data_IF_769619898850
#
_entry.id   IF_769619898850
#
_cell.length_a   1.000
_cell.length_b   1.000
_cell.length_c   1.000
_cell.angle_alpha   90.00
_cell.angle_beta   90.00
_cell.angle_gamma   90.00
#
_symmetry.space_group_name_H-M   'P 1'
#
loop_
_entity.id
_entity.type
_entity.pdbx_description
1 polymer ?
#
# COMPACT_ATOMS: atom_id res chain seq x y z
N UNK A 1 20.73 11.45 31.55
CA UNK A 1 21.31 13.28 30.48
C UNK A 1 21.82 12.68 29.06
N UNK A 2 20.14 12.75 28.36
CA UNK A 2 20.97 13.10 26.61
C UNK A 2 19.28 12.48 26.13
N UNK A 3 18.67 14.21 26.09
CA UNK A 3 17.75 14.26 25.45
C UNK A 3 18.32 14.27 23.48
N UNK A 4 17.09 13.81 23.03
CA UNK A 4 17.73 13.97 21.38
C UNK A 4 16.97 14.93 21.17
N UNK A 5 17.95 15.90 19.84
CA UNK A 5 17.61 16.94 19.66
C UNK A 5 16.34 17.51 19.04
N UNK A 6 15.89 18.80 19.91
CA UNK A 6 15.21 19.66 18.92
C UNK A 6 15.60 20.03 17.49
N UNK A 7 14.39 19.74 16.49
CA UNK A 7 14.63 19.87 14.98
C UNK A 7 14.32 21.37 14.94
N UNK A 8 14.88 21.96 14.89
CA UNK A 8 15.48 23.56 14.56
C UNK A 8 14.58 23.76 13.33
N UNK A 9 13.44 24.22 12.92
CA UNK A 9 12.90 24.73 11.47
C UNK A 9 13.78 25.98 11.51
N UNK A 10 14.99 25.81 10.26
CA UNK A 10 15.25 26.93 8.88
C UNK A 10 14.37 26.79 7.91
N UNK A 11 13.76 27.86 8.31
CA UNK A 11 13.53 28.53 7.27
C UNK A 11 14.07 28.95 6.05
N UNK A 12 14.16 28.60 4.99
CA UNK A 12 14.33 29.06 3.61
C UNK A 12 14.79 28.33 2.58
N UNK A 13 13.73 28.03 1.73
CA UNK A 13 13.60 27.66 0.26
C UNK A 13 12.81 26.99 -0.41
N UNK A 14 11.80 28.35 -1.09
CA UNK A 14 10.62 27.44 -1.68
C UNK A 14 10.57 26.97 -3.23
N UNK A 15 9.32 25.89 -3.29
CA UNK A 15 8.74 25.14 -4.44
C UNK A 15 8.97 23.37 -4.36
N UNK A 16 8.63 23.01 -3.76
CA UNK A 16 7.13 22.82 -4.47
C UNK A 16 6.17 22.12 -2.76
N UNK A 17 5.54 23.09 -2.69
CA UNK A 17 4.32 22.65 -1.86
C UNK A 17 3.19 22.20 -2.68
N UNK A 18 3.83 20.90 -3.37
CA UNK A 18 2.98 19.77 -3.87
C UNK A 18 1.89 19.89 -2.54
N UNK A 19 0.48 20.05 -2.69
CA UNK A 19 -0.34 20.70 -1.71
C UNK A 19 -0.48 19.81 -0.62
N UNK A 20 -0.07 19.08 0.43
CA UNK A 20 -0.12 18.22 1.43
C UNK A 20 -1.60 18.49 1.83
N UNK A 21 -2.27 19.68 1.33
CA UNK A 21 -4.01 19.62 2.27
C UNK A 21 -4.92 18.44 1.25
N UNK A 22 -3.94 18.62 0.07
CA UNK A 22 -4.98 17.99 -1.61
C UNK A 22 -4.63 16.32 -1.21
N UNK A 23 -3.07 15.78 -0.50
CA UNK A 23 -3.37 14.22 -1.19
C UNK A 23 -4.04 13.18 0.10
N UNK A 24 -4.71 12.72 -0.56
CA UNK A 24 -5.49 11.61 0.08
C UNK A 24 -4.41 10.32 0.85
N UNK A 25 -4.77 10.36 2.37
CA UNK A 25 -4.09 9.13 2.91
C UNK A 25 -5.06 8.19 3.50
N UNK A 26 -4.44 6.91 3.15
CA UNK A 26 -5.81 5.49 3.56
C UNK A 26 -5.30 4.84 4.96
N UNK A 27 -5.82 4.11 5.45
CA UNK A 27 -5.67 3.24 6.62
C UNK A 27 -6.77 2.12 5.82
N UNK A 28 -6.01 0.74 5.57
CA UNK A 28 -7.48 -0.29 5.10
C UNK A 28 -7.14 -1.29 6.43
N UNK A 29 -8.37 -1.85 7.13
CA UNK A 29 -8.64 -2.55 8.01
C UNK A 29 -9.75 -3.34 8.04
N UNK A 30 -9.78 -4.76 8.43
CA UNK A 30 -10.88 -5.91 8.53
C UNK A 30 -11.41 -5.10 9.70
N UNK A 31 -11.38 -4.43 10.76
CA UNK A 31 -12.00 -3.86 11.73
C UNK A 31 -12.81 -3.06 11.51
N UNK A 32 -13.51 -2.51 12.18
CA UNK A 32 -14.76 -1.49 12.25
C UNK A 32 -14.29 -0.61 13.04
N UNK A 33 -14.76 0.31 13.11
CA UNK A 33 -15.02 1.62 13.96
C UNK A 33 -13.71 1.89 14.95
N UNK A 34 -12.74 2.15 14.55
CA UNK A 34 -11.31 2.34 14.53
C UNK A 34 -11.45 3.82 14.90
N UNK A 35 -11.46 4.25 15.90
CA UNK A 35 -11.83 5.79 16.36
C UNK A 35 -10.08 6.43 16.80
N UNK A 36 -9.47 5.70 17.12
CA UNK A 36 -7.91 6.29 17.23
C UNK A 36 -7.11 5.22 16.39
N UNK A 37 -5.84 5.68 15.58
CA UNK A 37 -4.76 4.67 15.34
C UNK A 37 -3.76 5.25 16.30
N UNK A 38 -3.07 4.16 17.83
CA UNK A 38 -2.32 4.27 18.32
C UNK A 38 -0.97 4.03 17.25
N UNK A 39 0.49 4.89 17.72
CA UNK A 39 1.97 3.90 17.23
C UNK A 39 1.71 2.99 17.49
N UNK A 40 2.29 1.97 16.73
CA UNK A 40 2.95 0.44 16.67
C UNK A 40 4.33 0.67 16.27
N UNK A 41 4.98 -0.74 16.64
CA UNK A 41 6.40 -0.91 16.21
C UNK A 41 6.03 -1.96 14.91
N UNK A 42 6.72 -1.69 13.28
CA UNK A 42 6.61 -2.28 12.49
C UNK A 42 6.20 -3.58 12.75
N UNK A 43 5.73 -4.20 11.84
CA UNK A 43 5.36 -5.90 12.01
C UNK A 43 6.61 -6.62 11.39
N UNK A 44 7.67 -5.51 10.78
CA UNK A 44 8.65 -6.02 9.67
C UNK A 44 9.68 -5.42 10.18
N UNK A 45 10.92 -5.84 10.58
CA UNK A 45 12.26 -4.75 10.13
C UNK A 45 12.46 -4.36 8.92
N UNK A 46 12.13 -4.75 7.96
CA UNK A 46 12.44 -4.13 7.05
C UNK A 46 11.66 -3.26 6.20
N UNK A 47 10.83 -2.30 7.97
CA UNK A 47 10.39 -0.88 7.08
C UNK A 47 10.99 0.08 7.41
N UNK A 48 12.52 -0.02 7.77
CA UNK A 48 12.98 0.73 7.88
C UNK A 48 13.57 1.92 9.12
N UNK A 49 12.05 1.57 9.64
CA UNK A 49 11.39 1.89 11.06
C UNK A 49 11.23 1.10 12.53
N UNK A 50 12.09 1.73 13.09
CA UNK A 50 12.20 0.95 14.48
C UNK A 50 11.34 1.18 15.95
N UNK A 51 10.92 2.19 15.37
CA UNK A 51 9.94 3.17 16.28
C UNK A 51 8.72 3.02 15.94
N UNK A 52 7.75 3.19 17.43
CA UNK A 52 5.92 3.10 16.94
C UNK A 52 5.74 4.27 15.60
N UNK A 53 4.93 3.69 14.74
CA UNK A 53 4.10 4.65 13.99
C UNK A 53 2.74 4.34 13.94
N UNK A 54 1.82 5.47 13.31
CA UNK A 54 0.73 4.84 12.66
C UNK A 54 1.13 4.82 11.25
N UNK A 55 0.60 3.79 10.46
CA UNK A 55 0.97 3.88 9.15
C UNK A 55 -0.18 4.42 8.34
N UNK A 56 -0.06 5.10 7.11
CA UNK A 56 -0.81 5.71 5.94
C UNK A 56 -0.12 5.45 4.28
N UNK A 57 -1.25 4.81 4.11
CA UNK A 57 -1.08 4.71 2.24
C UNK A 57 -1.55 5.97 1.90
N UNK A 58 -0.88 6.09 0.37
CA UNK A 58 -1.54 7.44 -0.62
C UNK A 58 -2.26 6.84 -1.50
N UNK A 59 -3.06 7.80 -1.61
CA UNK A 59 -4.42 7.03 -3.17
C UNK A 59 -3.20 6.33 -4.40
N UNK A 60 -2.52 6.64 -4.61
CA UNK A 60 -1.91 6.05 -5.60
C UNK A 60 -1.22 4.44 -5.65
N UNK A 61 -1.59 4.16 -4.22
CA UNK A 61 -1.11 2.71 -3.62
C UNK A 61 -1.73 2.38 -3.27
N UNK A 62 -3.58 2.80 -3.19
CA UNK A 62 -4.36 2.17 -2.29
C UNK A 62 -4.46 1.06 -2.68
N UNK A 63 -4.99 0.80 -3.96
CA UNK A 63 -5.18 -0.64 -4.72
C UNK A 63 -4.48 -1.54 -4.54
N UNK A 64 -3.17 -1.43 -3.92
CA UNK A 64 -2.02 -2.43 -3.39
C UNK A 64 -2.67 -3.15 -2.13
N UNK A 65 -3.90 -2.51 -1.55
CA UNK A 65 -4.37 -2.77 0.16
C UNK A 65 -5.56 -3.08 -0.05
N UNK A 66 -6.26 -3.14 -0.98
CA UNK A 66 -7.50 -3.42 -0.92
C UNK A 66 -8.23 -5.15 -1.32
N UNK A 67 -7.32 -5.81 -0.48
CA UNK A 67 -7.27 -6.96 0.03
C UNK A 67 -7.18 -7.28 1.60
N UNK A 68 -8.01 -8.45 2.23
CA UNK A 68 -7.37 -8.89 3.53
C UNK A 68 -6.56 -8.28 3.73
N UNK A 69 -6.05 -8.61 5.25
CA UNK A 69 -4.61 -7.88 5.64
C UNK A 69 -3.77 -8.87 5.46
N UNK A 70 -3.93 -10.05 5.19
CA UNK A 70 -2.89 -11.07 5.52
C UNK A 70 -3.24 -11.66 3.93
N UNK A 71 -3.57 -11.45 3.17
CA UNK A 71 -3.27 -11.92 1.99
C UNK A 71 -2.00 -11.53 1.03
N UNK A 72 -1.64 -12.27 1.03
CA UNK A 72 -0.11 -12.29 -0.06
C UNK A 72 -0.50 -11.86 -1.14
N UNK A 73 0.25 -10.89 -1.93
CA UNK A 73 -0.44 -10.34 -2.98
C UNK A 73 0.70 -9.94 -3.90
N UNK A 74 0.94 -9.73 -4.88
CA UNK A 74 2.06 -8.60 -5.91
C UNK A 74 1.09 -7.67 -6.67
N UNK A 75 1.05 -6.69 -6.64
CA UNK A 75 1.25 -5.71 -7.53
C UNK A 75 2.02 -5.10 -8.66
N UNK A 76 1.87 -4.98 -9.09
CA UNK A 76 2.97 -4.54 -10.97
C UNK A 76 2.34 -3.21 -11.33
N UNK A 77 3.25 -2.25 -11.57
CA UNK A 77 2.79 -1.28 -12.74
C UNK A 77 3.99 -0.94 -13.89
N UNK A 78 3.79 -0.59 -14.61
CA UNK A 78 4.76 0.13 -15.97
C UNK A 78 5.62 1.27 -15.55
N UNK A 79 6.92 1.38 -15.60
CA UNK A 79 7.27 2.52 -15.49
C UNK A 79 8.43 2.82 -16.35
N UNK A 80 8.42 4.40 -16.21
CA UNK A 80 9.39 4.74 -17.45
C UNK A 80 10.48 4.60 -18.14
N UNK A 81 11.12 3.22 -17.40
CA UNK A 81 12.25 2.39 -17.13
C UNK A 81 12.23 1.01 -17.58
N UNK A 82 11.12 0.74 -17.76
CA UNK A 82 10.29 -0.13 -18.17
C UNK A 82 10.75 -1.13 -19.61
N UNK A 83 11.09 -2.07 -20.09
CA UNK A 83 11.87 -2.89 -21.29
C UNK A 83 10.25 -3.48 -21.46
N UNK A 84 10.05 -2.91 -23.04
CA UNK A 84 8.47 -4.17 -23.85
C UNK A 84 8.85 -5.23 -23.65
N UNK A 85 10.14 -6.01 -23.43
CA UNK A 85 9.53 -7.72 -22.94
C UNK A 85 8.79 -7.74 -21.86
N UNK A 86 9.21 -7.18 -20.88
CA UNK A 86 8.74 -7.09 -19.84
C UNK A 86 7.45 -6.80 -19.35
N UNK A 87 7.08 -5.65 -19.97
CA UNK A 87 5.75 -5.02 -20.25
C UNK A 87 4.97 -6.41 -21.40
N UNK A 88 5.65 -6.69 -21.99
CA UNK A 88 4.95 -7.91 -23.12
C UNK A 88 4.26 -9.15 -22.20
N UNK A 89 5.37 -9.45 -21.59
CA UNK A 89 5.07 -10.68 -20.76
C UNK A 89 4.33 -10.35 -19.26
N UNK A 90 4.40 -9.60 -19.06
CA UNK A 90 3.33 -9.09 -17.90
C UNK A 90 1.91 -8.86 -18.26
N UNK A 91 2.33 -7.82 -18.67
CA UNK A 91 0.77 -7.28 -19.33
C UNK A 91 0.21 -7.83 -20.05
N UNK A 92 0.64 -8.48 -21.01
CA UNK A 92 0.34 -8.93 -22.78
C UNK A 92 -0.65 -7.84 -23.64
N UNK A 93 -1.99 -8.04 -23.46
CA UNK A 93 -2.93 -7.05 -23.96
C UNK A 93 -3.16 -6.53 -23.22
N UNK A 94 -3.21 -6.75 -21.79
CA UNK A 94 -3.76 -5.48 -20.65
C UNK A 94 -3.29 -3.54 -20.32
N UNK A 95 -5.00 -3.11 -20.65
CA UNK A 95 -5.01 -1.74 -20.75
C UNK A 95 -4.53 -1.24 -19.48
N UNK A 96 -5.01 -2.35 -18.27
CA UNK A 96 -4.90 -1.83 -16.61
C UNK A 96 -3.48 -1.51 -16.18
N UNK A 97 -3.42 -0.23 -15.42
CA UNK A 97 -2.29 0.14 -14.78
C UNK A 97 -1.86 -0.50 -13.63
N UNK A 98 -2.09 -1.36 -13.00
CA UNK A 98 -1.98 -2.17 -11.92
C UNK A 98 -2.51 -3.35 -12.54
N UNK A 99 -1.74 -4.19 -12.57
CA UNK A 99 -2.41 -5.86 -12.16
C UNK A 99 -1.93 -6.15 -10.68
N UNK A 100 -2.54 -7.11 -10.22
CA UNK A 100 -2.63 -7.54 -9.21
C UNK A 100 -2.46 -8.67 -9.03
N UNK A 101 -1.75 -9.61 -8.74
CA UNK A 101 -1.53 -11.21 -8.46
C UNK A 101 -2.09 -11.41 -6.84
N UNK A 102 -2.65 -12.91 -7.16
CA UNK A 102 -3.34 -13.73 -5.46
C UNK A 102 -3.19 -14.96 -6.05
N UNK A 103 -3.74 -15.69 -4.96
CA UNK A 103 -3.82 -17.25 -5.53
C UNK A 103 -5.08 -17.54 -5.07
N UNK A 104 -5.84 -18.50 -5.51
CA UNK A 104 -7.07 -19.22 -5.40
C UNK A 104 -7.69 -18.96 -4.31
N UNK A 105 -7.19 -19.57 -2.88
CA UNK A 105 -8.03 -19.56 -1.82
C UNK A 105 -8.13 -18.09 -1.49
N UNK A 106 -7.22 -17.08 -2.09
CA UNK A 106 -7.66 -15.64 -1.62
C UNK A 106 -8.40 -15.21 -2.27
N UNK A 107 -9.03 -15.76 -3.60
CA UNK A 107 -10.13 -15.37 -3.99
C UNK A 107 -11.52 -15.23 -3.79
N UNK A 108 -11.24 -16.67 -2.88
CA UNK A 108 -12.56 -16.93 -1.99
C UNK A 108 -12.82 -16.17 -0.50
N UNK A 109 -11.75 -15.47 0.02
CA UNK A 109 -11.72 -15.17 0.97
C UNK A 109 -11.95 -13.76 0.65
N UNK A 110 -11.52 -13.09 -0.50
CA UNK A 110 -11.94 -11.85 -0.47
C UNK A 110 -13.14 -11.31 -0.87
N UNK A 111 -13.60 -12.37 -1.41
CA UNK A 111 -15.31 -11.83 -1.66
C UNK A 111 -16.20 -12.42 -0.27
N UNK A 112 -16.06 -12.42 0.63
CA UNK A 112 -16.57 -12.93 1.83
C UNK A 112 -15.85 -11.73 2.52
N UNK A 113 -14.88 -11.34 2.99
CA UNK A 113 -13.89 -10.68 3.70
C UNK A 113 -14.39 -8.89 3.40
N UNK A 114 -15.17 -8.55 4.31
CA UNK A 114 -15.17 -6.58 3.99
C UNK A 114 -14.19 -5.78 4.32
N UNK A 115 -13.26 -4.93 3.97
CA UNK A 115 -12.26 -4.00 4.70
C UNK A 115 -12.96 -2.75 4.82
N UNK A 116 -12.34 -1.98 5.27
CA UNK A 116 -12.86 -0.51 6.22
C UNK A 116 -11.91 0.41 5.33
N UNK A 117 -12.08 1.60 4.75
CA UNK A 117 -10.73 2.47 4.49
C UNK A 117 -11.25 3.97 5.68
N UNK A 118 -10.28 4.22 6.09
CA UNK A 118 -10.10 5.25 6.82
C UNK A 118 -8.97 6.56 6.05
N UNK A 119 -9.93 7.08 5.78
CA UNK A 119 -8.94 8.56 5.32
C UNK A 119 -8.66 8.99 6.54
N UNK A 120 -6.96 9.19 6.22
CA UNK A 120 -5.95 9.59 7.01
C UNK A 120 -5.86 11.32 7.38
N UNK A 121 -5.55 12.38 8.34
CA UNK A 121 -5.37 13.67 8.04
C UNK A 121 -4.18 14.13 7.73
N UNK A 122 -3.94 14.21 6.24
CA UNK A 122 -2.63 14.49 5.96
C UNK A 122 -1.34 14.71 6.53
N UNK A 123 -1.83 15.86 6.95
CA UNK A 123 -1.21 16.97 7.78
C UNK A 123 -0.27 16.13 8.78
N UNK A 124 -0.88 15.52 9.47
CA UNK A 124 -0.73 14.56 10.68
C UNK A 124 0.58 13.15 10.06
N UNK A 125 0.96 13.40 8.88
CA UNK A 125 2.11 12.76 8.35
C UNK A 125 2.63 12.71 7.73
N UNK A 126 3.94 12.08 7.85
CA UNK A 126 5.84 12.34 7.26
C UNK A 126 5.77 11.45 5.46
N UNK A 127 6.24 11.96 4.64
CA UNK A 127 6.49 10.85 3.99
C UNK A 127 7.91 10.02 4.30
N UNK A 128 7.84 8.64 4.48
CA UNK A 128 8.43 7.73 4.65
C UNK A 128 8.77 6.90 3.83
N UNK A 129 8.74 6.51 2.78
CA UNK A 129 9.18 5.99 1.10
C UNK A 129 7.96 6.64 0.19
N UNK A 130 8.36 7.77 -0.68
CA UNK A 130 7.52 7.70 -1.96
C UNK A 130 7.66 6.94 -2.69
N UNK A 131 8.30 6.00 -3.05
CA UNK A 131 8.06 4.82 -4.02
C UNK A 131 7.27 3.70 -3.50
N UNK A 132 7.01 3.35 -2.50
CA UNK A 132 5.90 2.76 -2.02
C UNK A 132 4.88 3.24 -1.54
N UNK A 133 4.41 4.85 -1.63
CA UNK A 133 3.66 5.43 -1.13
C UNK A 133 3.38 5.26 0.48
N UNK A 134 4.14 5.14 1.66
CA UNK A 134 3.97 5.34 2.55
C UNK A 134 4.36 6.15 3.48
N UNK A 135 3.42 6.28 4.48
CA UNK A 135 3.02 7.82 5.31
C UNK A 135 3.16 7.45 6.76
N UNK A 136 3.63 7.81 7.40
CA UNK A 136 3.71 7.66 8.96
C UNK A 136 3.33 8.88 10.26
N UNK A 137 2.87 8.70 10.82
CA UNK A 137 2.76 9.59 12.10
C UNK A 137 3.52 9.16 13.27
N UNK A 138 4.14 9.60 14.11
CA UNK A 138 4.65 9.23 15.54
C UNK A 138 3.52 9.48 16.43
N UNK A 139 2.17 10.29 16.25
CA UNK A 139 1.50 10.36 17.50
C UNK A 139 0.36 9.22 17.11
N UNK A 140 -0.18 9.52 17.91
CA UNK A 140 -2.13 8.83 18.31
C UNK A 140 -3.20 9.50 16.89
N UNK A 141 -3.49 9.27 15.87
CA UNK A 141 -4.18 9.92 14.59
C UNK A 141 -5.64 9.22 15.04
N UNK A 142 -6.74 10.36 14.72
CA UNK A 142 -8.70 10.07 14.35
C UNK A 142 -8.14 9.78 13.25
N UNK A 143 -9.11 9.32 12.34
CA UNK A 143 -9.51 9.24 10.83
C UNK A 143 -10.35 10.56 10.71
N UNK A 144 -10.41 11.16 9.34
CA UNK A 144 -11.16 12.06 8.76
C UNK A 144 -12.84 11.11 8.74
N UNK A 145 -12.89 10.29 7.67
CA UNK A 145 -13.86 9.30 7.66
C UNK A 145 -13.27 7.94 7.90
N UNK A 146 -14.36 7.13 7.77
CA UNK A 146 -14.17 5.82 7.98
C UNK A 146 -15.76 5.20 6.79
N UNK A 147 -14.75 4.64 5.39
CA UNK A 147 -16.30 3.54 4.74
C UNK A 147 -16.07 2.17 5.02
N UNK A 148 -16.77 1.38 4.78
CA UNK A 148 -17.16 0.06 4.82
C UNK A 148 -16.71 -0.11 2.94
N UNK A 149 -16.07 -0.86 2.59
CA UNK A 149 -16.07 -1.84 1.12
C UNK A 149 -16.60 -3.46 1.29
N UNK A 150 -17.52 -3.14 0.72
CA UNK A 150 -18.17 -4.92 1.31
C UNK A 150 -17.86 -6.14 -0.12
N UNK A 151 -17.49 -5.58 -1.39
CA UNK A 151 -16.46 -6.40 -2.04
C UNK A 151 -15.39 -6.09 -2.08
N UNK A 152 -13.96 -6.02 -1.12
CA UNK A 152 -12.53 -5.79 -1.87
C UNK A 152 -12.61 -5.97 -3.47
N UNK A 153 -13.19 -7.38 -3.93
CA UNK A 153 -12.45 -7.59 -5.58
C UNK A 153 -13.46 -6.24 -6.31
N UNK A 154 -14.92 -6.35 -6.03
CA UNK A 154 -15.32 -5.24 -6.89
C UNK A 154 -14.83 -3.84 -6.56
N UNK A 155 -14.77 -3.29 -5.86
CA UNK A 155 -13.67 -2.20 -5.61
C UNK A 155 -12.29 -2.06 -6.66
N UNK A 156 -11.76 -3.05 -6.62
CA UNK A 156 -10.56 -3.35 -7.13
C UNK A 156 -10.59 -3.06 -9.23
N UNK A 157 -12.14 -3.58 -9.82
CA UNK A 157 -12.26 -3.75 -10.70
C UNK A 157 -12.90 -2.57 -11.33
N UNK A 158 -13.31 -1.55 -10.21
CA UNK A 158 -13.98 -0.33 -10.56
C UNK A 158 -12.93 1.02 -10.33
N UNK A 159 -11.68 0.12 -10.03
CA UNK A 159 -10.64 1.15 -10.11
C UNK A 159 -9.85 0.75 -11.20
N UNK A 160 -10.34 -0.30 -11.96
CA UNK A 160 -9.74 -0.56 -13.73
C UNK A 160 -8.34 -1.52 -13.10
N UNK A 161 -8.39 -1.97 -11.70
CA UNK A 161 -6.99 -3.05 -11.67
C UNK A 161 -7.28 -4.52 -12.46
N UNK A 162 -6.83 -4.88 -12.89
CA UNK A 162 -6.94 -6.56 -13.58
C UNK A 162 -6.18 -7.59 -12.25
N UNK A 163 -7.12 -8.23 -11.86
CA UNK A 163 -6.91 -9.57 -10.79
C UNK A 163 -6.48 -10.77 -11.38
N UNK A 164 -5.06 -11.09 -11.39
CA UNK A 164 -4.83 -12.28 -11.91
C UNK A 164 -4.63 -13.27 -10.52
N UNK A 165 -5.13 -14.42 -10.58
CA UNK A 165 -5.12 -16.08 -10.11
C UNK A 165 -4.25 -16.96 -10.42
N UNK A 166 -3.02 -17.43 -9.96
CA UNK A 166 -2.01 -17.67 -9.40
C UNK A 166 -1.57 -18.94 -8.76
N UNK A 167 -1.18 -20.24 -9.15
CA UNK A 167 -1.65 -21.42 -8.74
C UNK A 167 0.09 -21.33 -7.81
N UNK A 168 0.92 -20.26 -7.76
CA UNK A 168 2.01 -20.49 -7.00
C UNK A 168 2.81 -18.43 -6.93
N UNK A 169 2.43 -18.08 -6.31
CA UNK A 169 2.64 -16.37 -5.85
C UNK A 169 4.28 -16.58 -5.50
N UNK A 170 4.96 -17.21 -4.66
CA UNK A 170 6.25 -17.40 -4.79
C UNK A 170 6.78 -17.21 -5.84
N UNK A 171 7.01 -18.51 -7.04
CA UNK A 171 7.65 -18.01 -8.21
C UNK A 171 7.15 -17.08 -9.03
N UNK A 172 6.22 -16.67 -9.14
CA UNK A 172 5.60 -15.16 -9.63
C UNK A 172 6.58 -14.14 -9.09
N UNK A 173 6.28 -13.64 -7.42
CA UNK A 173 7.59 -12.85 -6.81
C UNK A 173 8.92 -13.37 -7.53
N UNK A 174 9.60 -14.36 -7.85
CA UNK A 174 10.78 -14.39 -7.81
C UNK A 174 11.40 -14.06 -9.16
N UNK A 175 10.13 -14.11 -10.39
CA UNK A 175 10.02 -13.43 -11.72
C UNK A 175 10.12 -12.06 -11.81
N UNK A 176 9.08 -11.58 -10.84
CA UNK A 176 8.88 -10.22 -11.19
C UNK A 176 10.22 -9.18 -10.40
N UNK A 177 10.37 -9.84 -9.27
CA UNK A 177 11.69 -9.35 -8.86
C UNK A 177 12.98 -9.03 -9.48
N UNK A 178 13.25 -9.99 -10.67
CA UNK A 178 14.21 -9.87 -12.08
C UNK A 178 13.67 -8.62 -12.98
N UNK A 179 12.92 -8.37 -13.01
CA UNK A 179 11.86 -7.98 -14.09
C UNK A 179 12.69 -6.08 -14.05
N UNK A 180 12.02 -5.56 -14.83
CA UNK A 180 12.05 -3.54 -14.88
C UNK A 180 10.68 -3.40 -14.50
N UNK A 181 9.89 -3.63 -14.16
CA UNK A 181 8.88 -3.23 -13.54
C UNK A 181 8.57 -2.61 -12.59
N UNK A 182 7.83 -1.91 -11.41
CA UNK A 182 7.51 -1.40 -10.66
C UNK A 182 6.60 -2.49 -9.40
N UNK A 183 7.01 -3.17 -8.35
CA UNK A 183 6.10 -3.41 -7.94
C UNK A 183 5.84 -3.77 -6.41
N UNK A 184 4.67 -4.18 -5.78
CA UNK A 184 5.14 -4.15 -4.41
C UNK A 184 4.53 -5.65 -3.92
N UNK A 185 5.39 -6.11 -3.49
CA UNK A 185 5.57 -7.78 -2.68
C UNK A 185 4.80 -7.77 -1.39
N UNK A 186 3.60 -7.80 -0.86
CA UNK A 186 2.83 -7.72 0.02
C UNK A 186 2.72 -9.00 0.66
N UNK A 187 2.83 -9.42 2.21
CA UNK A 187 2.91 -10.16 2.76
C UNK A 187 2.83 -12.12 2.18
N UNK A 188 4.12 -11.84 1.47
CA UNK A 188 4.47 -13.18 0.69
C UNK A 188 4.78 -13.94 1.36
N UNK A 189 5.45 -14.07 2.87
CA UNK A 189 5.77 -14.99 3.77
C UNK A 189 4.07 -15.61 3.94
N UNK A 190 2.91 -15.38 3.96
CA UNK A 190 1.45 -15.77 3.97
C UNK A 190 1.19 -16.82 2.36
N UNK A 191 2.13 -16.79 1.91
CA UNK A 191 1.60 -17.45 0.14
C UNK A 191 2.05 -19.11 0.70
N UNK A 192 0.98 -19.66 -0.13
CA UNK A 192 1.06 -21.01 -0.42
C UNK A 192 2.47 -21.78 -0.47
N UNK A 193 2.85 -22.73 -0.16
CA UNK A 193 4.03 -23.57 0.11
C UNK A 193 4.88 -23.74 -1.50
#
# INVERSE_FOLDING_TARGET
>A
MKIPPFWSFNSTLSNSAVDIQSMKLWHVSETPGINLFEPRLPPSPDAGIDYPVVWAIAESHLVNYLLPRDCPRIAIRRAPHSTESDIHYFFGAASAEVIIYIEAPWLYQSLNTPVWLYEMPAESFACADTTAGYFVACQTVAPISARQIDSPLSELLNREVELRIVSRLRTMAETIKTSSLTFSIIRLRNALP
#
